data_IF_623248740804
#
_entry.id   IF_623248740804
#
_cell.length_a   1.000
_cell.length_b   1.000
_cell.length_c   1.000
_cell.angle_alpha   90.00
_cell.angle_beta   90.00
_cell.angle_gamma   90.00
#
_symmetry.space_group_name_H-M   'P 1'
#
loop_
_entity.id
_entity.type
_entity.pdbx_description
1 polymer ?
#
# COMPACT_ATOMS: atom_id res chain seq x y z
N UNK A 1 14.64 12.59 5.27
CA UNK A 1 14.57 13.73 3.60
C UNK A 1 14.94 14.65 3.76
N UNK A 2 15.02 15.66 4.87
CA UNK A 2 15.60 16.90 4.50
C UNK A 2 17.09 16.92 3.82
N UNK A 3 18.12 16.18 4.30
CA UNK A 3 19.28 15.91 3.97
C UNK A 3 19.33 15.56 2.39
N UNK A 4 18.35 14.85 2.16
CA UNK A 4 18.17 14.57 0.63
C UNK A 4 18.00 15.60 -0.27
N UNK A 5 16.84 16.65 0.38
CA UNK A 5 16.38 17.62 -0.18
C UNK A 5 17.60 19.07 -0.11
N UNK A 6 17.83 19.04 0.89
CA UNK A 6 18.88 20.20 1.08
C UNK A 6 19.92 20.04 0.28
N UNK A 7 20.43 18.73 -0.87
CA UNK A 7 21.35 18.13 -1.72
C UNK A 7 21.65 19.13 -2.78
N UNK A 8 20.17 18.59 -2.85
CA UNK A 8 19.33 19.27 -4.59
C UNK A 8 19.16 20.81 -4.58
N UNK A 9 18.30 21.20 -3.62
CA UNK A 9 17.43 22.34 -3.79
C UNK A 9 18.24 23.14 -2.56
N UNK A 10 18.17 24.36 -2.60
CA UNK A 10 18.92 25.44 -1.96
C UNK A 10 17.53 26.41 -1.55
N UNK A 11 16.53 26.16 -1.01
CA UNK A 11 15.71 26.69 -0.18
C UNK A 11 15.11 25.99 1.18
N UNK A 12 15.85 26.60 1.90
CA UNK A 12 15.64 25.89 3.67
C UNK A 12 14.21 26.14 3.74
N UNK A 13 14.23 27.68 3.85
CA UNK A 13 12.63 28.08 4.55
C UNK A 13 11.65 27.40 3.61
N UNK A 14 11.28 26.59 2.89
CA UNK A 14 10.72 25.89 2.27
C UNK A 14 10.60 24.49 3.06
N UNK A 15 11.81 24.03 2.95
CA UNK A 15 12.27 22.41 2.75
C UNK A 15 11.86 22.33 4.64
N UNK A 16 12.67 22.98 5.55
CA UNK A 16 12.05 22.85 6.63
C UNK A 16 10.90 22.22 7.66
N UNK A 17 9.75 22.92 7.47
CA UNK A 17 8.69 22.88 7.61
C UNK A 17 7.80 21.84 6.97
N UNK A 18 8.29 21.67 5.63
CA UNK A 18 7.49 20.74 5.08
C UNK A 18 8.08 19.10 5.35
N UNK A 19 9.24 19.02 5.90
CA UNK A 19 10.11 17.89 6.68
C UNK A 19 9.53 17.73 7.55
N UNK A 20 9.02 18.89 8.89
CA UNK A 20 8.83 18.61 10.26
C UNK A 20 7.12 18.27 9.69
N UNK A 21 5.76 18.78 9.06
CA UNK A 21 4.93 18.09 8.84
C UNK A 21 5.21 16.80 8.32
N UNK A 22 5.74 16.32 7.12
CA UNK A 22 5.59 15.13 7.08
C UNK A 22 6.25 14.25 8.10
N UNK A 23 6.99 14.84 8.58
CA UNK A 23 7.73 13.81 10.16
C UNK A 23 6.82 13.51 10.61
N UNK A 24 5.62 14.64 11.24
CA UNK A 24 4.51 14.13 12.21
C UNK A 24 3.64 13.80 11.66
N UNK A 25 2.89 13.11 10.48
CA UNK A 25 2.55 12.99 9.87
C UNK A 25 2.84 11.77 9.58
N UNK A 26 4.04 11.15 9.38
CA UNK A 26 4.63 9.82 9.59
C UNK A 26 4.42 9.02 10.80
N UNK A 27 5.16 9.65 11.63
CA UNK A 27 4.89 9.32 12.92
C UNK A 27 3.21 9.16 13.75
N UNK A 28 2.14 10.26 13.57
CA UNK A 28 1.25 9.57 13.83
C UNK A 28 0.36 8.46 13.10
N UNK A 29 0.63 8.42 11.75
CA UNK A 29 0.04 7.28 11.06
C UNK A 29 0.77 6.19 11.43
N UNK A 30 1.85 5.66 11.49
CA UNK A 30 2.57 5.11 12.45
C UNK A 30 2.25 4.45 13.44
N UNK A 31 1.83 5.09 14.56
CA UNK A 31 1.36 4.95 16.12
C UNK A 31 -0.18 4.70 16.00
N UNK A 32 -1.13 4.92 15.04
CA UNK A 32 -2.22 5.20 14.17
C UNK A 32 -2.42 3.47 14.12
N UNK A 33 -1.68 2.89 12.46
CA UNK A 33 -1.24 1.77 12.34
C UNK A 33 -0.73 0.83 13.77
N UNK A 34 -0.01 1.20 14.53
CA UNK A 34 -0.16 0.11 15.23
C UNK A 34 -0.72 -0.33 16.35
N UNK A 35 -1.68 1.14 17.03
CA UNK A 35 -2.90 1.06 17.30
C UNK A 35 -4.16 -0.17 16.75
N UNK A 36 -4.37 0.17 15.16
CA UNK A 36 -5.31 -0.74 14.91
C UNK A 36 -4.81 -1.71 14.76
N UNK A 37 -3.87 -2.01 14.84
CA UNK A 37 -3.33 -3.49 14.68
C UNK A 37 -3.38 -4.31 16.17
N UNK A 38 -3.35 -3.57 16.86
CA UNK A 38 -3.15 -4.16 18.53
C UNK A 38 -4.75 -4.34 18.21
N UNK A 39 -5.79 -3.32 18.80
CA UNK A 39 -6.94 -3.50 18.35
C UNK A 39 -7.86 -4.72 17.61
N UNK A 40 -7.26 -4.86 16.49
CA UNK A 40 -7.69 -6.30 15.88
C UNK A 40 -6.93 -6.84 16.23
N UNK A 41 -5.76 -7.58 16.72
CA UNK A 41 -5.91 -8.72 16.98
C UNK A 41 -6.16 -9.18 18.88
N UNK A 42 -6.11 -7.52 19.17
CA UNK A 42 -7.22 -8.09 20.76
C UNK A 42 -8.46 -8.65 20.55
N UNK A 43 -9.35 -7.81 19.64
CA UNK A 43 -10.83 -8.27 19.31
C UNK A 43 -10.56 -9.39 18.52
N UNK A 44 -9.81 -10.04 18.29
CA UNK A 44 -10.09 -11.01 16.98
C UNK A 44 -10.30 -12.34 18.08
N UNK A 45 -9.66 -12.06 19.57
CA UNK A 45 -9.75 -13.21 20.24
C UNK A 45 -11.04 -14.05 20.37
N UNK A 46 -11.83 -12.98 19.89
CA UNK A 46 -13.52 -13.82 19.72
C UNK A 46 -13.39 -14.58 18.47
N UNK A 47 -13.41 -15.70 18.02
CA UNK A 47 -13.40 -16.76 16.86
C UNK A 47 -14.13 -16.61 16.07
N UNK A 48 -15.45 -15.71 16.59
CA UNK A 48 -16.80 -15.89 15.51
C UNK A 48 -17.42 -13.89 15.65
N UNK A 49 -16.73 -12.95 16.25
CA UNK A 49 -16.82 -11.67 16.25
C UNK A 49 -15.77 -10.90 14.50
N UNK A 50 -16.83 -9.85 14.50
CA UNK A 50 -16.28 -9.09 12.93
C UNK A 50 -14.91 -8.93 12.75
N UNK A 51 -14.36 -8.68 14.18
CA UNK A 51 -12.51 -8.67 13.85
C UNK A 51 -12.22 -9.87 13.67
N UNK A 52 -12.51 -10.60 13.98
CA UNK A 52 -11.85 -12.16 13.51
C UNK A 52 -12.07 -12.33 12.08
N UNK A 53 -13.10 -11.96 11.08
CA UNK A 53 -12.85 -11.76 9.93
C UNK A 53 -12.35 -10.76 9.26
N UNK A 54 -12.57 -9.86 10.03
CA UNK A 54 -11.28 -8.35 9.19
C UNK A 54 -10.16 -8.78 9.43
N UNK A 55 -9.55 -9.91 9.88
CA UNK A 55 -8.03 -10.60 10.53
C UNK A 55 -7.62 -11.60 8.81
N UNK A 56 -8.75 -12.41 8.34
CA UNK A 56 -9.20 -13.29 7.34
C UNK A 56 -8.74 -12.44 6.10
N UNK A 57 -10.23 -11.63 5.94
CA UNK A 57 -10.68 -10.92 4.56
C UNK A 57 -9.67 -9.88 4.27
N UNK A 58 -9.31 -9.24 5.33
CA UNK A 58 -8.22 -8.14 4.91
C UNK A 58 -6.96 -8.50 4.33
N UNK A 59 -6.18 -9.87 4.71
CA UNK A 59 -5.01 -10.19 3.93
C UNK A 59 -5.59 -10.91 2.85
N UNK A 60 -6.94 -11.53 2.80
CA UNK A 60 -7.36 -11.91 1.63
C UNK A 60 -6.89 -10.97 0.31
N UNK A 61 -7.90 -9.86 0.65
CA UNK A 61 -7.59 -8.93 -0.38
C UNK A 61 -6.68 -8.11 -0.93
N UNK A 62 -5.23 -8.53 0.01
CA UNK A 62 -4.07 -7.53 -0.38
C UNK A 62 -3.44 -7.42 -2.11
N UNK A 63 -3.90 -9.22 -2.25
CA UNK A 63 -3.98 -8.96 -4.08
C UNK A 63 -4.72 -7.94 -4.95
N UNK A 64 -5.71 -7.53 -4.79
CA UNK A 64 -6.24 -6.66 -5.09
C UNK A 64 -6.10 -5.73 -4.68
N UNK A 65 -5.93 -4.83 -3.54
CA UNK A 65 -5.52 -3.96 -3.06
C UNK A 65 -3.89 -3.06 -3.51
N UNK A 66 -3.11 -4.20 -3.82
CA UNK A 66 -2.06 -3.90 -4.29
C UNK A 66 -1.76 -3.71 -5.48
N UNK A 67 -3.01 -4.24 -6.60
CA UNK A 67 -2.76 -3.88 -8.38
C UNK A 67 -3.60 -2.47 -8.07
N UNK A 68 -4.28 -1.98 -6.91
CA UNK A 68 -5.47 -0.68 -6.85
C UNK A 68 -4.13 0.37 -6.50
N UNK A 69 -3.51 0.03 -5.81
CA UNK A 69 -2.18 1.03 -5.18
C UNK A 69 -1.16 1.34 -6.12
N UNK A 70 -0.33 0.09 -6.34
CA UNK A 70 0.19 0.17 -7.70
C UNK A 70 -0.25 0.93 -8.38
N UNK A 71 -1.34 0.57 -9.68
CA UNK A 71 -1.82 1.69 -10.59
C UNK A 71 -1.95 2.72 -9.93
N UNK A 72 -2.92 3.14 -8.96
CA UNK A 72 -2.59 4.85 -8.49
C UNK A 72 -1.60 5.63 -8.33
N UNK A 73 -0.79 5.05 -7.94
CA UNK A 73 0.73 5.71 -7.70
C UNK A 73 1.50 5.38 -8.61
N UNK A 74 1.22 5.02 -9.78
CA UNK A 74 1.47 5.36 -10.83
C UNK A 74 1.08 6.26 -11.84
N UNK A 75 -0.47 5.88 -11.47
CA UNK A 75 -1.21 7.18 -12.62
C UNK A 75 -0.61 8.63 -11.75
N UNK A 76 -0.76 8.54 -10.27
CA UNK A 76 -0.24 9.69 -9.28
C UNK A 76 0.87 10.61 -9.89
N UNK A 77 2.16 10.17 -10.14
CA UNK A 77 3.59 10.40 -10.33
C UNK A 77 3.08 10.63 -11.53
N UNK A 78 2.68 10.54 -13.09
CA UNK A 78 2.36 10.80 -14.06
C UNK A 78 1.63 11.78 -14.12
N UNK A 79 0.86 12.32 -13.13
CA UNK A 79 -0.22 13.86 -12.64
C UNK A 79 0.66 14.70 -11.92
N UNK A 80 1.18 14.22 -11.02
CA UNK A 80 1.66 15.43 -10.07
C UNK A 80 3.77 15.15 -9.88
N UNK A 81 3.62 15.40 -11.24
CA UNK A 81 5.73 15.99 -11.08
C UNK A 81 5.68 17.05 -10.17
N UNK A 82 6.66 17.13 -9.03
CA UNK A 82 7.06 18.01 -8.51
C UNK A 82 8.06 19.21 -9.10
N UNK A 83 7.41 20.78 -8.71
CA UNK A 83 7.39 21.91 -9.65
C UNK A 83 9.11 22.32 -9.18
N UNK A 84 10.00 21.36 -8.74
CA UNK A 84 11.11 22.11 -8.78
C UNK A 84 11.74 21.04 -9.31
N UNK A 85 11.05 19.95 -10.17
CA UNK A 85 11.82 18.61 -11.02
C UNK A 85 12.57 19.93 -12.13
N UNK A 86 13.58 19.27 -12.76
CA UNK A 86 14.77 19.71 -13.60
C UNK A 86 13.54 19.72 -14.63
N UNK A 87 12.51 19.39 -15.04
CA UNK A 87 11.83 19.43 -16.48
C UNK A 87 10.26 19.17 -16.10
N UNK A 88 9.45 19.66 -17.37
CA UNK A 88 8.07 19.76 -16.94
C UNK A 88 7.39 19.00 -18.17
N UNK A 89 6.62 17.92 -17.87
CA UNK A 89 6.17 17.34 -19.15
C UNK A 89 4.75 17.04 -19.12
N UNK A 90 4.19 16.98 -20.02
CA UNK A 90 2.87 16.68 -20.32
C UNK A 90 2.17 15.47 -19.16
N UNK A 91 1.11 15.44 -18.93
CA UNK A 91 0.18 14.40 -17.95
C UNK A 91 0.66 12.99 -18.88
N UNK A 92 0.65 11.90 -18.51
CA UNK A 92 0.68 10.57 -18.72
C UNK A 92 0.58 9.30 -17.79
N UNK A 93 0.36 8.21 -18.41
CA UNK A 93 0.17 7.12 -17.47
C UNK A 93 1.41 6.18 -17.67
N UNK A 94 2.20 5.82 -16.82
CA UNK A 94 3.30 4.59 -16.54
C UNK A 94 2.78 3.18 -16.77
N UNK A 95 3.10 2.39 -17.94
CA UNK A 95 2.78 1.14 -18.30
C UNK A 95 2.51 0.17 -16.87
N UNK A 96 0.82 -0.09 -16.38
CA UNK A 96 0.88 -0.66 -15.27
C UNK A 96 2.05 -2.34 -15.22
N UNK A 97 1.39 -3.03 -16.62
CA UNK A 97 2.09 -4.01 -16.60
C UNK A 97 2.49 -4.25 -17.87
N UNK A 98 4.44 -4.82 -17.89
CA UNK A 98 5.14 -4.87 -19.26
C UNK A 98 6.01 -3.96 -19.52
N UNK A 99 6.04 -4.25 -20.20
CA UNK A 99 7.42 -2.69 -20.97
C UNK A 99 7.09 -1.79 -21.59
N UNK A 100 7.43 -0.58 -21.30
CA UNK A 100 6.75 0.71 -21.52
C UNK A 100 7.40 1.76 -21.97
N UNK A 101 7.72 2.82 -22.61
CA UNK A 101 8.41 3.94 -22.43
C UNK A 101 7.84 5.44 -21.79
N UNK A 102 8.71 5.88 -21.67
CA UNK A 102 8.83 7.16 -20.57
C UNK A 102 9.40 8.13 -20.85
N UNK A 103 9.23 9.22 -21.43
CA UNK A 103 10.22 10.26 -22.13
C UNK A 103 11.10 9.20 -23.20
N UNK A 104 12.80 9.31 -22.80
CA UNK A 104 13.76 8.59 -23.48
C UNK A 104 14.04 7.32 -22.63
N UNK A 105 13.15 6.50 -21.69
CA UNK A 105 13.65 6.01 -20.75
C UNK A 105 12.54 4.63 -20.68
N UNK A 106 13.43 3.55 -21.10
CA UNK A 106 12.33 2.17 -21.18
C UNK A 106 11.91 1.64 -19.90
N UNK A 107 10.86 1.34 -19.49
CA UNK A 107 9.92 1.20 -17.92
C UNK A 107 9.80 -0.61 -17.97
N UNK A 108 9.75 -0.95 -17.27
CA UNK A 108 10.09 -2.59 -17.26
C UNK A 108 9.44 -2.85 -16.01
N UNK A 109 7.79 -2.85 -16.28
CA UNK A 109 6.87 -2.88 -14.46
C UNK A 109 5.98 -4.27 -14.46
N UNK A 110 6.57 -5.48 -13.59
CA UNK A 110 6.10 -6.19 -13.25
C UNK A 110 6.46 -6.68 -12.23
N UNK A 111 5.10 -7.36 -11.13
CA UNK A 111 5.07 -7.62 -10.28
C UNK A 111 6.19 -8.81 -9.92
N UNK A 112 6.95 -8.87 -8.51
CA UNK A 112 7.93 -9.92 -8.12
C UNK A 112 7.07 -10.71 -7.17
N UNK A 113 8.46 -11.71 -6.54
CA UNK A 113 7.72 -12.67 -5.58
C UNK A 113 6.75 -12.18 -5.11
N UNK A 114 7.00 -11.35 -4.39
CA UNK A 114 6.32 -10.56 -3.19
C UNK A 114 4.10 -10.53 -3.49
N UNK A 115 4.19 -10.08 -4.52
CA UNK A 115 3.19 -10.48 -5.18
C UNK A 115 2.29 -11.70 -5.22
N UNK A 116 3.06 -12.96 -6.27
CA UNK A 116 2.97 -13.75 -6.18
C UNK A 116 2.52 -14.45 -4.62
N UNK A 117 3.60 -14.09 -3.24
CA UNK A 117 3.13 -14.88 -1.85
C UNK A 117 2.32 -14.20 -1.69
N UNK A 118 1.55 -12.86 -1.85
CA UNK A 118 0.22 -12.70 -1.21
C UNK A 118 -0.89 -13.59 -2.02
N UNK A 119 -0.67 -14.17 -3.36
CA UNK A 119 -1.40 -14.68 -4.06
C UNK A 119 -2.03 -16.13 -3.61
N UNK A 120 -0.60 -16.13 -3.14
CA UNK A 120 -0.71 -17.61 -2.22
C UNK A 120 -1.40 -17.69 -1.36
N UNK A 121 -1.16 -16.61 -0.52
CA UNK A 121 -1.76 -16.75 1.14
C UNK A 121 -3.31 -16.57 0.69
N UNK A 122 -3.70 -15.46 -0.02
CA UNK A 122 -4.94 -15.71 -0.76
C UNK A 122 -5.84 -16.54 -1.00
N UNK A 123 -4.97 -17.34 -2.01
CA UNK A 123 -5.77 -18.65 -2.23
C UNK A 123 -5.97 -19.73 -0.53
N UNK A 124 -4.89 -19.70 0.29
CA UNK A 124 -4.65 -20.50 1.36
C UNK A 124 -5.65 -19.90 2.44
N UNK A 125 -6.03 -18.74 2.22
CA UNK A 125 -6.97 -17.83 3.24
C UNK A 125 -8.36 -18.23 2.84
N UNK A 126 -8.79 -18.08 1.64
CA UNK A 126 -9.90 -18.62 1.19
C UNK A 126 -10.10 -19.95 1.75
N UNK A 127 -9.36 -21.15 1.17
CA UNK A 127 -9.82 -22.22 1.59
C UNK A 127 -10.07 -22.64 2.82
N UNK A 128 -9.26 -21.96 3.65
CA UNK A 128 -9.25 -21.83 5.36
C UNK A 128 -10.76 -21.02 5.65
N UNK A 129 -11.08 -19.92 5.16
CA UNK A 129 -11.60 -19.07 5.16
C UNK A 129 -13.33 -20.01 5.15
N UNK A 130 -13.66 -20.79 4.09
CA UNK A 130 -14.56 -21.95 3.45
C UNK A 130 -14.88 -22.82 4.79
N UNK A 131 -13.78 -23.79 5.33
CA UNK A 131 -13.71 -24.58 6.00
C UNK A 131 -14.15 -24.34 7.38
N UNK A 132 -14.08 -22.97 7.66
CA UNK A 132 -13.99 -22.67 8.95
C UNK A 132 -15.56 -21.98 8.99
N UNK A 133 -16.45 -21.42 7.91
CA UNK A 133 -17.29 -20.63 7.92
C UNK A 133 -18.77 -22.09 7.87
N UNK A 134 -17.74 -23.58 7.15
CA UNK A 134 -18.82 -24.61 7.43
C UNK A 134 -18.84 -24.83 8.50
N UNK A 135 -17.75 -25.36 9.94
CA UNK A 135 -17.85 -25.79 11.06
C UNK A 135 -18.54 -24.53 11.88
N UNK A 136 -18.63 -23.57 11.70
CA UNK A 136 -19.75 -22.53 12.53
C UNK A 136 -21.03 -22.92 12.62
N UNK A 137 -21.30 -23.03 11.09
CA UNK A 137 -22.78 -23.74 10.74
C UNK A 137 -22.88 -24.98 11.24
N UNK A 138 -21.99 -25.85 11.25
CA UNK A 138 -22.65 -27.39 11.92
C UNK A 138 -22.37 -27.09 13.40
N UNK A 139 -21.43 -26.25 14.07
CA UNK A 139 -22.07 -25.97 15.23
C UNK A 139 -23.31 -25.25 15.92
N UNK A 140 -24.00 -24.86 15.02
CA UNK A 140 -25.05 -24.25 15.14
C UNK A 140 -26.18 -25.05 14.88
N UNK A 141 -26.18 -25.88 14.32
CA UNK A 141 -27.34 -26.83 14.28
C UNK A 141 -26.94 -28.06 15.12
#
# INVERSE_FOLDING_TARGET
YAKSLGRYFNNQEEIVPMVATLELAINVVFIGLIGAMVVVVVGARKNNGFFYWLLVLVPMALPVFFIIDYSAWLWWYGHTLNDMGAFSVKPFMPTVFGDGKVAQFATHSYPYTGFFLMLLTSVVLIVAALIRKKQFKESSD
#
